data_IF_355788875373
#
_entry.id   IF_355788875373
#
_cell.length_a   1.000
_cell.length_b   1.000
_cell.length_c   1.000
_cell.angle_alpha   90.00
_cell.angle_beta   90.00
_cell.angle_gamma   90.00
#
_symmetry.space_group_name_H-M   'P 1'
#
loop_
_entity.id
_entity.type
_entity.pdbx_description
1 polymer ?
#
# COMPACT_ATOMS: atom_id res chain seq x y z
N UNK A 1 -15.25 12.91 0.71
CA UNK A 1 -14.12 13.58 0.86
C UNK A 1 -12.75 13.67 0.68
N UNK A 2 -12.23 14.28 -0.03
CA UNK A 2 -10.64 14.17 -0.49
C UNK A 2 -9.18 13.88 0.97
N UNK A 3 -8.56 13.48 0.67
CA UNK A 3 -7.39 13.37 1.53
C UNK A 3 -7.03 14.45 2.00
N UNK A 4 -6.54 14.34 3.21
CA UNK A 4 -5.49 15.92 3.50
C UNK A 4 -4.66 15.59 3.00
N UNK A 5 -4.10 16.72 2.12
CA UNK A 5 -2.31 16.46 1.52
C UNK A 5 -1.53 17.26 3.04
N UNK A 6 -0.81 16.13 3.84
CA UNK A 6 0.27 16.74 4.52
C UNK A 6 1.38 17.64 4.22
N UNK A 7 1.52 18.66 4.92
CA UNK A 7 2.80 19.78 4.58
C UNK A 7 3.62 19.32 5.30
N UNK A 8 4.85 19.01 5.44
CA UNK A 8 6.25 18.33 6.29
C UNK A 8 7.06 19.39 6.05
N UNK A 9 7.72 20.01 6.91
CA UNK A 9 9.80 20.75 6.86
C UNK A 9 10.59 19.35 7.11
N UNK A 10 11.80 19.88 7.41
CA UNK A 10 12.93 19.19 7.51
C UNK A 10 12.51 17.93 8.56
N UNK A 11 13.65 16.98 8.22
CA UNK A 11 13.35 15.45 9.33
C UNK A 11 13.88 15.79 10.44
N UNK A 12 14.80 17.05 10.59
CA UNK A 12 14.98 17.25 11.77
C UNK A 12 14.59 18.64 12.38
N UNK A 13 13.49 19.12 12.30
CA UNK A 13 12.63 20.37 12.17
C UNK A 13 12.96 21.84 13.08
N UNK A 14 13.54 22.55 12.86
CA UNK A 14 13.54 23.88 13.13
C UNK A 14 12.55 24.41 13.35
N UNK A 15 12.55 25.78 14.12
CA UNK A 15 11.75 26.91 13.78
C UNK A 15 11.62 27.25 12.24
N UNK A 16 12.30 27.42 11.61
CA UNK A 16 12.03 27.83 10.05
C UNK A 16 11.08 26.49 9.50
N UNK A 17 11.55 25.47 9.32
CA UNK A 17 11.11 23.85 8.88
C UNK A 17 9.74 23.95 9.47
N UNK A 18 9.34 24.38 10.90
CA UNK A 18 7.72 24.25 11.30
C UNK A 18 7.44 25.62 10.94
N UNK A 19 7.40 26.62 11.23
CA UNK A 19 6.69 27.75 10.40
C UNK A 19 6.47 27.62 9.21
N UNK A 20 7.72 26.55 8.09
CA UNK A 20 7.33 26.88 6.69
C UNK A 20 6.06 26.21 6.66
N UNK A 21 6.05 25.00 7.03
CA UNK A 21 5.15 23.83 6.82
C UNK A 21 4.13 24.21 7.43
N UNK A 22 4.02 25.02 8.43
CA UNK A 22 2.28 26.09 8.80
C UNK A 22 1.72 27.16 7.72
N UNK A 23 2.67 27.79 7.62
CA UNK A 23 2.11 28.96 6.80
C UNK A 23 2.04 28.52 5.72
N UNK A 24 2.87 27.70 4.47
CA UNK A 24 2.72 27.02 3.80
C UNK A 24 0.89 26.28 3.69
N UNK A 25 0.89 25.44 4.48
CA UNK A 25 -0.57 24.75 4.51
C UNK A 25 -1.45 26.08 4.74
N UNK A 26 -1.69 27.01 5.60
CA UNK A 26 -2.39 27.81 5.74
C UNK A 26 -2.70 28.74 3.73
N UNK A 27 -1.81 29.30 3.38
CA UNK A 27 -1.73 29.88 2.13
C UNK A 27 -2.42 28.62 0.96
N UNK A 28 -1.79 27.22 1.20
CA UNK A 28 -2.58 26.47 0.37
C UNK A 28 -4.06 26.57 0.62
N UNK A 29 -4.47 26.40 1.75
CA UNK A 29 -6.20 26.26 2.07
C UNK A 29 -6.51 27.65 1.89
N UNK A 30 -5.99 28.63 1.92
CA UNK A 30 -6.47 29.58 1.38
C UNK A 30 -6.39 30.17 -0.01
N UNK A 31 -5.87 29.90 -1.16
CA UNK A 31 -5.56 29.46 -2.17
C UNK A 31 -7.32 28.16 -2.86
N UNK A 32 -6.82 27.20 -2.34
CA UNK A 32 -8.14 26.35 -2.23
C UNK A 32 -9.45 26.59 -2.02
N UNK A 33 -9.87 27.14 -1.27
CA UNK A 33 -10.76 27.86 -0.73
C UNK A 33 -11.04 28.93 -1.88
N UNK A 34 -10.38 29.90 -1.85
CA UNK A 34 -10.63 30.99 -3.46
C UNK A 34 -10.85 29.98 -4.90
N UNK A 35 -10.45 28.71 -5.11
CA UNK A 35 -10.44 27.79 -6.28
C UNK A 35 -11.72 27.14 -6.42
N UNK A 36 -12.32 27.48 -4.79
CA UNK A 36 -13.58 26.10 -4.82
C UNK A 36 -14.44 27.08 -4.69
N UNK A 37 -14.82 28.65 -5.14
CA UNK A 37 -15.74 29.46 -5.65
C UNK A 37 -16.29 28.57 -6.97
N UNK A 38 -15.41 28.05 -7.68
CA UNK A 38 -15.98 27.45 -9.14
C UNK A 38 -16.39 26.33 -9.03
N UNK A 39 -16.66 25.30 -7.47
CA UNK A 39 -17.44 24.23 -7.59
C UNK A 39 -17.14 23.23 -7.23
N UNK A 40 -16.02 22.94 -7.57
CA UNK A 40 -14.95 21.83 -6.82
C UNK A 40 -14.69 21.96 -5.44
N UNK A 41 -14.50 20.51 -4.94
CA UNK A 41 -14.23 20.10 -3.62
C UNK A 41 -12.19 20.76 -3.40
N UNK A 42 -12.71 21.71 -2.54
CA UNK A 42 -11.05 22.33 -1.93
C UNK A 42 -10.39 20.95 -1.41
N UNK A 43 -9.33 21.12 -1.95
CA UNK A 43 -7.80 20.20 -1.34
C UNK A 43 -7.61 20.71 0.29
N UNK A 44 -7.24 19.79 1.30
CA UNK A 44 -7.51 20.11 2.42
C UNK A 44 -5.64 20.10 2.44
N UNK A 45 -5.34 21.23 3.33
CA UNK A 45 -3.53 20.79 3.90
C UNK A 45 -3.36 21.23 5.22
N UNK A 46 -2.65 20.29 5.88
CA UNK A 46 -2.54 19.90 6.95
C UNK A 46 -1.25 20.19 7.07
N UNK A 47 -0.67 20.67 8.46
CA UNK A 47 1.11 20.87 8.67
C UNK A 47 1.31 20.24 9.76
N UNK A 48 2.47 19.17 9.57
CA UNK A 48 2.95 18.03 10.07
C UNK A 48 4.44 18.35 10.40
N UNK A 49 5.22 17.86 11.67
CA UNK A 49 6.16 17.90 11.62
C UNK A 49 6.78 16.39 11.91
N UNK A 50 8.33 16.14 11.18
CA UNK A 50 8.92 14.98 11.42
C UNK A 50 9.79 14.35 12.78
N UNK A 51 9.63 15.13 13.00
CA UNK A 51 10.52 15.00 14.66
C UNK A 51 9.90 15.91 15.82
N UNK A 52 10.76 16.53 17.10
CA UNK A 52 10.64 16.96 18.02
C UNK A 52 9.84 18.31 18.02
N UNK A 53 9.05 18.63 18.23
CA UNK A 53 8.93 20.66 18.78
C UNK A 53 9.62 21.25 19.28
N UNK A 54 10.86 21.91 18.94
CA UNK A 54 11.75 23.03 19.96
C UNK A 54 11.23 23.89 20.73
N UNK A 55 11.58 23.94 22.20
CA UNK A 55 10.64 25.18 22.97
C UNK A 55 10.64 26.55 21.97
N UNK A 56 11.56 26.52 21.22
CA UNK A 56 11.22 27.99 20.76
C UNK A 56 10.27 28.23 19.68
N UNK A 57 9.87 26.98 18.78
CA UNK A 57 8.79 27.10 18.00
C UNK A 57 7.58 26.80 18.80
N UNK A 58 7.36 25.92 19.80
CA UNK A 58 6.48 25.72 20.66
C UNK A 58 5.57 27.24 21.11
N UNK A 59 6.67 27.73 21.38
CA UNK A 59 6.52 29.28 22.46
C UNK A 59 6.08 30.14 21.12
N UNK A 60 6.55 30.43 19.96
CA UNK A 60 6.27 31.19 19.09
C UNK A 60 4.86 30.61 18.13
N UNK A 61 4.40 29.67 18.09
CA UNK A 61 2.86 28.75 17.94
C UNK A 61 2.07 29.18 19.15
N UNK A 62 2.34 29.04 20.84
CA UNK A 62 1.52 29.02 21.34
C UNK A 62 1.65 30.89 21.02
N UNK A 63 2.21 31.49 20.88
CA UNK A 63 2.23 33.25 21.39
C UNK A 63 1.04 33.54 20.53
N UNK A 64 0.88 33.08 18.95
CA UNK A 64 0.36 33.96 18.28
C UNK A 64 -0.84 32.67 18.05
N UNK A 65 -1.30 31.73 18.72
CA UNK A 65 -2.64 31.09 19.16
C UNK A 65 -2.34 29.68 17.74
N UNK A 66 -1.55 29.76 17.21
CA UNK A 66 -1.27 28.25 16.06
C UNK A 66 -1.28 27.21 16.60
N UNK A 67 -1.82 26.23 16.65
CA UNK A 67 -2.16 24.72 17.54
C UNK A 67 -0.65 24.16 16.78
N UNK A 68 -0.24 23.65 17.35
CA UNK A 68 1.20 22.61 17.07
C UNK A 68 0.92 21.71 15.98
N UNK A 69 2.04 21.60 14.92
CA UNK A 69 1.70 20.42 14.09
C UNK A 69 1.35 19.21 14.67
N UNK A 70 0.83 18.63 14.43
CA UNK A 70 1.21 16.85 15.03
C UNK A 70 2.48 16.52 13.88
N UNK A 71 3.08 15.36 14.84
CA UNK A 71 4.45 14.91 14.50
C UNK A 71 4.15 13.28 13.27
N UNK A 72 4.36 13.30 12.56
CA UNK A 72 4.67 12.43 11.48
C UNK A 72 5.63 11.60 11.70
N UNK A 73 6.09 10.29 11.72
CA UNK A 73 6.75 9.29 12.31
C UNK A 73 8.23 9.47 10.92
N UNK A 74 7.52 9.44 10.16
CA UNK A 74 8.15 8.96 8.60
C UNK A 74 7.09 9.28 7.65
N UNK A 75 7.85 9.52 6.14
CA UNK A 75 7.75 9.54 5.04
C UNK A 75 8.25 8.17 4.19
N UNK A 76 8.83 7.49 4.55
CA UNK A 76 8.78 6.06 3.95
C UNK A 76 8.36 5.36 3.17
N UNK A 77 8.45 5.42 1.75
CA UNK A 77 6.76 4.39 0.93
C UNK A 77 6.77 3.07 1.96
N UNK A 78 5.74 2.62 2.10
CA UNK A 78 5.06 1.53 2.52
C UNK A 78 5.32 0.61 1.81
N UNK A 79 4.68 -0.59 2.01
CA UNK A 79 4.41 -1.88 0.96
C UNK A 79 3.18 -1.51 0.04
N UNK A 80 2.17 -0.76 0.88
CA UNK A 80 0.99 -0.63 0.15
C UNK A 80 0.74 0.88 -0.60
N UNK A 81 1.45 1.07 -0.53
CA UNK A 81 2.48 2.66 -1.89
C UNK A 81 2.69 1.89 -3.26
N UNK A 82 3.40 1.08 -3.16
CA UNK A 82 3.92 0.46 -4.58
C UNK A 82 3.20 -1.02 -4.65
N UNK A 83 2.73 -1.71 -4.10
CA UNK A 83 2.05 -3.22 -4.40
C UNK A 83 1.31 -2.89 -5.26
N UNK A 84 0.72 -3.96 -5.80
CA UNK A 84 -0.65 -4.09 -6.63
C UNK A 84 -1.94 -3.83 -6.06
N UNK A 85 -2.45 -3.25 -6.33
CA UNK A 85 -3.67 -3.42 -5.66
C UNK A 85 -4.78 -4.44 -6.45
N UNK A 86 -5.80 -4.90 -6.07
CA UNK A 86 -6.48 -6.25 -6.27
C UNK A 86 -5.79 -7.05 -6.68
N UNK A 87 -4.84 -7.90 -6.78
CA UNK A 87 -3.93 -9.36 -7.67
C UNK A 87 -5.38 -9.73 -8.09
N UNK A 88 -5.00 -10.55 -9.36
CA UNK A 88 -5.68 -11.31 -9.27
C UNK A 88 -5.52 -12.54 -8.47
N UNK A 89 -6.38 -13.13 -8.45
CA UNK A 89 -7.10 -14.32 -7.40
C UNK A 89 -7.64 -15.02 -8.05
N UNK A 90 -7.72 -16.60 -7.39
CA UNK A 90 -8.29 -17.73 -8.03
C UNK A 90 -8.56 -18.30 -6.51
N UNK A 91 -10.61 -19.20 -6.92
CA UNK A 91 -10.81 -19.72 -5.72
C UNK A 91 -9.67 -21.06 -5.00
N UNK A 92 -9.64 -21.13 -3.86
CA UNK A 92 -9.36 -22.64 -3.08
C UNK A 92 -9.71 -23.79 -4.34
N UNK A 93 -11.07 -23.99 -4.60
CA UNK A 93 -11.36 -25.20 -4.60
C UNK A 93 -11.51 -25.04 -6.51
N UNK A 94 -10.62 -23.76 -6.77
CA UNK A 94 -10.45 -24.24 -8.52
C UNK A 94 -9.41 -25.25 -8.89
N UNK A 95 -9.39 -25.41 -9.63
CA UNK A 95 -8.45 -26.26 -10.46
C UNK A 95 -7.13 -26.04 -10.92
N UNK A 96 -5.70 -26.62 -10.85
CA UNK A 96 -4.83 -26.18 -11.64
C UNK A 96 -4.49 -26.04 -12.93
N UNK A 97 -5.51 -26.11 -13.81
CA UNK A 97 -5.69 -25.83 -15.09
C UNK A 97 -6.34 -24.77 -15.21
N UNK A 98 -6.93 -24.39 -14.54
CA UNK A 98 -8.06 -22.93 -14.30
C UNK A 98 -6.84 -21.91 -14.04
N UNK A 99 -5.82 -22.60 -12.75
CA UNK A 99 -4.99 -21.70 -12.76
C UNK A 99 -3.95 -21.05 -13.62
N UNK A 100 -3.13 -22.20 -14.23
CA UNK A 100 -2.54 -22.14 -15.71
C UNK A 100 -2.97 -21.22 -16.24
N UNK A 101 -4.01 -21.57 -16.63
CA UNK A 101 -4.86 -20.55 -17.88
C UNK A 101 -4.76 -19.17 -17.31
N UNK A 102 -5.16 -18.76 -16.41
CA UNK A 102 -5.34 -17.36 -15.38
C UNK A 102 -3.87 -16.90 -15.67
N UNK A 103 -2.80 -17.70 -14.71
CA UNK A 103 -1.55 -17.00 -15.07
C UNK A 103 -1.08 -16.62 -16.46
N UNK A 104 -1.42 -17.67 -17.24
CA UNK A 104 -0.86 -17.34 -18.93
C UNK A 104 -1.87 -16.16 -19.85
N UNK A 105 -3.19 -16.09 -18.90
CA UNK A 105 -3.97 -15.01 -19.59
C UNK A 105 -3.52 -13.39 -19.52
N UNK A 106 -3.18 -13.51 -17.89
CA UNK A 106 -3.20 -12.01 -17.49
C UNK A 106 -1.38 -11.90 -17.44
N UNK A 107 -0.57 -12.83 -18.17
CA UNK A 107 0.73 -12.95 -18.10
C UNK A 107 1.77 -12.14 -16.40
N UNK A 108 0.84 -13.09 -15.86
CA UNK A 108 1.52 -13.33 -14.27
C UNK A 108 2.05 -14.23 -14.01
N UNK A 109 2.88 -14.20 -12.75
CA UNK A 109 3.69 -15.56 -12.38
C UNK A 109 3.14 -16.33 -11.60
N UNK A 110 2.18 -15.31 -10.62
CA UNK A 110 1.43 -15.68 -9.39
C UNK A 110 -0.19 -15.52 -9.09
N UNK A 111 -0.72 -16.42 -8.69
CA UNK A 111 -2.23 -15.86 -8.24
C UNK A 111 -2.03 -16.09 -6.67
N UNK A 112 -3.05 -15.09 -6.17
CA UNK A 112 -3.48 -15.31 -5.04
C UNK A 112 -4.67 -16.32 -4.82
N UNK A 113 -4.26 -17.26 -3.84
CA UNK A 113 -5.54 -18.18 -3.99
C UNK A 113 -6.59 -17.47 -2.73
N UNK A 114 -7.55 -17.42 -2.69
CA UNK A 114 -9.13 -17.13 -1.55
C UNK A 114 -9.59 -17.85 -1.44
N UNK A 115 -10.72 -17.93 -0.59
CA UNK A 115 -11.89 -18.67 -0.26
C UNK A 115 -13.12 -17.72 -0.52
N UNK A 116 -14.67 -18.25 -0.67
CA UNK A 116 -15.77 -17.66 -0.77
C UNK A 116 -15.63 -16.24 0.06
N UNK A 117 -15.08 -15.85 0.90
CA UNK A 117 -15.25 -14.76 1.51
C UNK A 117 -14.16 -13.79 1.31
N UNK A 118 -13.22 -13.86 -0.20
CA UNK A 118 -12.03 -13.65 -0.63
C UNK A 118 -11.22 -13.43 0.63
N UNK A 119 -11.10 -13.86 1.58
CA UNK A 119 -10.31 -14.28 2.56
C UNK A 119 -8.61 -14.88 1.93
N UNK A 120 -7.63 -13.99 1.83
CA UNK A 120 -6.59 -15.52 1.58
C UNK A 120 -5.81 -16.37 2.24
N UNK A 121 -5.88 -17.00 1.43
CA UNK A 121 -5.50 -18.84 1.64
C UNK A 121 -4.25 -19.74 1.38
N UNK A 122 -3.98 -19.01 0.45
CA UNK A 122 -2.56 -19.05 0.10
C UNK A 122 -1.97 -18.14 -1.59
N UNK A 123 -0.67 -18.94 -1.93
CA UNK A 123 -0.08 -18.49 -3.16
C UNK A 123 -0.17 -19.50 -4.10
N UNK A 124 -0.06 -19.72 -5.31
CA UNK A 124 -0.26 -20.32 -6.17
C UNK A 124 0.90 -19.62 -7.11
N UNK A 125 2.32 -20.48 -7.76
CA UNK A 125 2.84 -20.37 -8.66
C UNK A 125 3.23 -21.40 -9.82
N UNK A 126 3.48 -20.47 -11.03
CA UNK A 126 3.82 -21.83 -12.31
C UNK A 126 4.66 -22.84 -11.99
N UNK A 127 5.71 -22.00 -11.29
CA UNK A 127 6.66 -23.35 -10.81
C UNK A 127 6.14 -24.51 -10.00
N UNK A 128 5.00 -23.94 -8.55
CA UNK A 128 4.57 -24.61 -7.79
C UNK A 128 3.33 -25.87 -9.04
N UNK A 129 3.14 -25.61 -9.69
CA UNK A 129 1.93 -26.33 -10.73
C UNK A 129 3.38 -27.66 -11.86
N UNK A 130 4.68 -26.58 -12.00
CA UNK A 130 5.25 -27.61 -12.66
C UNK A 130 5.91 -28.97 -11.61
N UNK A 131 6.19 -28.27 -10.73
CA UNK A 131 6.44 -29.50 -9.47
C UNK A 131 5.70 -30.44 -9.45
N UNK A 132 4.46 -29.84 -9.10
CA UNK A 132 3.15 -30.97 -8.78
C UNK A 132 3.00 -32.12 -9.81
N UNK A 133 3.08 -31.31 -11.10
CA UNK A 133 2.54 -32.30 -12.40
C UNK A 133 3.50 -33.16 -12.65
N UNK A 134 5.39 -32.99 -12.45
CA UNK A 134 6.23 -33.90 -12.49
C UNK A 134 5.94 -34.68 -10.88
N UNK A 135 6.02 -34.46 -9.72
CA UNK A 135 5.63 -35.59 -9.17
C UNK A 135 4.34 -36.43 -8.72
N UNK A 136 3.34 -35.94 -9.47
CA UNK A 136 2.35 -36.78 -9.96
C UNK A 136 2.59 -37.77 -10.62
N UNK A 137 3.41 -37.38 -11.77
CA UNK A 137 3.81 -38.20 -13.07
C UNK A 137 5.04 -39.26 -12.31
N UNK A 138 5.60 -38.90 -11.63
CA UNK A 138 6.90 -40.25 -10.61
C UNK A 138 6.21 -41.14 -10.11
N UNK A 139 5.25 -40.82 -9.26
CA UNK A 139 4.30 -41.79 -8.74
C UNK A 139 3.58 -42.65 -9.59
N UNK A 140 3.16 -42.16 -11.01
CA UNK A 140 2.42 -43.54 -11.92
C UNK A 140 3.66 -43.86 -11.88
N UNK A 141 4.40 -44.38 -12.77
CA UNK A 141 5.92 -44.60 -13.13
C UNK A 141 6.14 -45.34 -11.89
N UNK A 142 5.88 -45.26 -10.82
CA UNK A 142 6.72 -46.25 -9.60
C UNK A 142 5.39 -47.08 -9.32
N UNK A 143 4.63 -46.74 -9.28
CA UNK A 143 2.72 -47.23 -9.04
C UNK A 143 2.84 -48.52 -10.17
N UNK A 144 2.98 -48.11 -11.42
CA UNK A 144 3.00 -49.00 -12.74
C UNK A 144 4.54 -50.23 -12.35
N UNK A 145 5.63 -49.97 -12.01
CA UNK A 145 6.45 -50.72 -11.64
C UNK A 145 5.87 -51.56 -10.69
N UNK A 146 5.33 -51.67 -9.43
CA UNK A 146 4.72 -52.34 -8.91
C UNK A 146 3.98 -53.08 -9.07
N UNK A 147 2.75 -52.32 -10.24
CA UNK A 147 2.10 -53.75 -10.32
C UNK A 147 2.40 -54.88 -11.37
N UNK A 148 3.08 -54.60 -12.33
CA UNK A 148 4.15 -55.15 -13.11
C UNK A 148 5.00 -56.30 -12.69
N UNK A 149 5.43 -56.68 -10.94
CA UNK A 149 6.31 -57.17 -10.25
C UNK A 149 5.17 -58.19 -9.65
N UNK A 150 4.02 -58.49 -9.64
CA UNK A 150 3.18 -59.61 -8.70
C UNK A 150 2.84 -60.59 -10.26
#
# INVERSE_FOLDING_TARGET
MAAPIIVVGHKNPDNDSICAAVGYAYLKNRLAEREAEGGEPAAVYVPARLGPLPPESAWVLQQNGIPAPDVLAHVHARVSDVMTCDPISIGHDDTLLSAGRLLRQHNVRALVVTDDASAYRGLITTRMIAERYISATDMLEEGAANEMAV
#
